data_IF_254866701875
#
_entry.id   IF_254866701875
#
_cell.length_a   1.000
_cell.length_b   1.000
_cell.length_c   1.000
_cell.angle_alpha   90.00
_cell.angle_beta   90.00
_cell.angle_gamma   90.00
#
_symmetry.space_group_name_H-M   'P 1'
#
loop_
_entity.id
_entity.type
_entity.pdbx_description
1 polymer ?
#
# COMPACT_ATOMS: atom_id res chain seq x y z
N UNK A 1 52.52 -38.96 -19.88
CA UNK A 1 52.11 -38.07 -19.09
C UNK A 1 50.40 -37.83 -19.14
N UNK A 2 49.96 -38.55 -18.01
CA UNK A 2 48.87 -38.34 -17.53
C UNK A 2 47.69 -37.04 -17.83
N UNK A 3 47.09 -37.31 -18.16
CA UNK A 3 45.36 -36.56 -18.43
C UNK A 3 44.27 -36.92 -18.48
N UNK A 4 43.48 -37.13 -17.53
CA UNK A 4 42.29 -37.44 -17.27
C UNK A 4 41.77 -36.55 -15.99
N UNK A 5 40.38 -35.79 -16.44
CA UNK A 5 39.39 -35.55 -17.02
C UNK A 5 38.94 -33.97 -17.04
N UNK A 6 38.36 -33.79 -18.20
CA UNK A 6 37.35 -32.62 -18.41
C UNK A 6 36.23 -33.10 -17.96
N UNK A 7 35.56 -32.99 -16.49
CA UNK A 7 34.40 -33.63 -16.30
C UNK A 7 33.78 -33.07 -14.74
N UNK A 8 33.96 -31.54 -14.90
CA UNK A 8 33.47 -31.43 -13.72
C UNK A 8 32.29 -29.83 -14.42
N UNK A 9 31.54 -30.09 -15.68
CA UNK A 9 30.56 -28.85 -16.20
C UNK A 9 29.18 -29.12 -16.50
N UNK A 10 28.86 -30.09 -16.17
CA UNK A 10 27.31 -30.39 -16.22
C UNK A 10 26.73 -29.80 -14.90
N UNK A 11 26.99 -29.75 -13.79
CA UNK A 11 26.19 -29.35 -12.74
C UNK A 11 25.81 -28.07 -12.30
N UNK A 12 26.14 -27.10 -13.25
CA UNK A 12 25.88 -26.12 -12.60
C UNK A 12 24.83 -25.18 -13.33
N UNK A 13 24.07 -26.05 -14.20
CA UNK A 13 22.81 -25.45 -14.71
C UNK A 13 21.53 -26.17 -14.51
N UNK A 14 21.31 -26.83 -12.88
CA UNK A 14 20.13 -27.15 -12.81
C UNK A 14 19.63 -25.89 -11.69
N UNK A 15 20.46 -25.26 -11.64
CA UNK A 15 19.66 -23.97 -10.00
C UNK A 15 18.64 -22.89 -10.89
N UNK A 16 18.64 -23.53 -11.86
CA UNK A 16 17.86 -21.99 -12.76
C UNK A 16 16.43 -22.06 -13.12
N UNK A 17 16.23 -23.61 -12.48
CA UNK A 17 14.73 -23.89 -12.78
C UNK A 17 14.11 -23.41 -11.51
N UNK A 18 14.42 -23.75 -10.53
CA UNK A 18 13.72 -23.27 -9.37
C UNK A 18 13.37 -21.65 -8.60
N UNK A 19 13.93 -20.72 -9.44
CA UNK A 19 13.56 -19.38 -9.48
C UNK A 19 12.52 -18.94 -10.23
N UNK A 20 11.81 -19.94 -10.74
CA UNK A 20 10.67 -19.37 -11.78
C UNK A 20 9.27 -19.63 -11.43
N UNK A 21 9.41 -20.78 -9.55
CA UNK A 21 8.34 -21.37 -9.28
C UNK A 21 7.53 -20.85 -8.06
N UNK A 22 9.00 -19.65 -7.46
CA UNK A 22 8.19 -19.05 -6.48
C UNK A 22 6.88 -17.73 -6.39
N UNK A 23 5.59 -18.61 -5.83
CA UNK A 23 4.90 -17.94 -5.78
C UNK A 23 5.10 -16.55 -5.26
N UNK A 24 4.13 -15.00 -5.82
CA UNK A 24 4.52 -13.81 -5.76
C UNK A 24 4.31 -13.97 -4.03
N UNK A 25 4.70 -13.07 -3.18
CA UNK A 25 5.03 -13.05 -1.63
C UNK A 25 3.33 -11.81 -1.91
N UNK A 26 2.85 -12.07 -0.56
CA UNK A 26 1.46 -11.33 -0.05
C UNK A 26 2.29 -9.51 -0.03
N UNK A 27 3.44 -9.05 0.07
CA UNK A 27 4.02 -7.67 -0.35
C UNK A 27 3.79 -7.72 -1.67
N UNK A 28 4.45 -8.25 -2.73
CA UNK A 28 4.82 -8.22 -3.85
C UNK A 28 3.45 -8.20 -4.41
N UNK A 29 2.33 -9.07 -4.04
CA UNK A 29 0.96 -8.93 -4.68
C UNK A 29 -0.16 -7.93 -4.44
N UNK A 30 0.44 -7.00 -3.40
CA UNK A 30 0.04 -5.51 -3.03
C UNK A 30 0.47 -4.88 -3.84
N UNK A 31 2.10 -4.49 -3.80
CA UNK A 31 2.52 -3.54 -5.12
C UNK A 31 2.00 -3.90 -6.38
N UNK A 32 1.65 -4.96 -6.62
CA UNK A 32 1.49 -5.31 -8.35
C UNK A 32 0.50 -4.96 -8.51
N UNK A 33 -1.02 -5.10 -7.66
CA UNK A 33 -2.02 -5.26 -7.81
C UNK A 33 -2.84 -4.21 -7.16
N UNK A 34 -3.00 -4.06 -6.28
CA UNK A 34 -3.16 -2.38 -5.71
C UNK A 34 -3.02 -1.38 -6.13
N UNK A 35 -3.39 -0.29 -6.46
CA UNK A 35 -3.61 1.12 -6.80
C UNK A 35 -3.01 2.49 -5.84
N UNK A 36 -1.75 2.07 -5.03
CA UNK A 36 -1.00 2.62 -4.24
C UNK A 36 -0.62 3.82 -4.45
N UNK A 37 0.10 4.56 -5.82
CA UNK A 37 0.21 5.52 -6.08
C UNK A 37 -0.75 6.48 -6.54
N UNK A 38 -1.76 5.68 -7.32
CA UNK A 38 -3.12 6.24 -7.96
C UNK A 38 -3.50 7.18 -6.36
N UNK A 39 -3.93 6.21 -5.57
CA UNK A 39 -4.64 6.41 -4.27
C UNK A 39 -3.83 7.77 -3.37
N UNK A 40 -2.50 7.24 -3.55
CA UNK A 40 -1.63 8.38 -2.75
C UNK A 40 -2.07 9.71 -3.41
N UNK A 41 -1.49 10.16 -4.72
CA UNK A 41 -1.65 11.20 -5.11
C UNK A 41 -3.00 11.93 -4.90
N UNK A 42 -4.02 10.63 -4.96
CA UNK A 42 -5.97 11.53 -4.92
C UNK A 42 -5.86 11.53 -3.17
N UNK A 43 -4.94 11.29 -2.40
CA UNK A 43 -5.06 11.63 -0.98
C UNK A 43 -4.55 12.90 -0.86
N UNK A 44 -3.49 13.01 -1.15
CA UNK A 44 -2.45 14.10 -1.36
C UNK A 44 -3.00 15.35 -1.89
N UNK A 45 -3.75 15.38 -2.76
CA UNK A 45 -4.88 16.06 -3.45
C UNK A 45 -5.25 16.69 -2.75
N UNK A 46 -6.41 15.48 -2.30
CA UNK A 46 -7.79 16.13 -1.25
C UNK A 46 -7.42 16.76 -0.36
N UNK A 47 -5.93 16.21 0.65
CA UNK A 47 -5.86 17.24 1.61
C UNK A 47 -5.26 18.65 1.21
N UNK A 48 -4.28 19.00 -0.07
CA UNK A 48 -4.19 19.78 -0.25
C UNK A 48 -5.33 20.73 -0.38
N UNK A 49 -6.03 20.46 -1.15
CA UNK A 49 -7.72 21.29 -1.55
C UNK A 49 -8.20 22.14 -0.13
N UNK A 50 -8.29 20.87 1.12
CA UNK A 50 -8.69 21.81 2.28
C UNK A 50 -7.57 22.18 2.80
N UNK A 51 -6.50 22.56 3.05
CA UNK A 51 -5.41 23.06 3.75
C UNK A 51 -5.28 24.13 2.94
N UNK A 52 -5.26 24.38 1.64
CA UNK A 52 -5.71 25.58 0.66
C UNK A 52 -6.68 26.12 1.18
N UNK A 53 -7.76 25.86 2.36
CA UNK A 53 -9.17 26.94 2.53
C UNK A 53 -8.36 27.66 3.79
N UNK A 54 -7.70 26.92 4.61
CA UNK A 54 -6.86 27.60 5.89
C UNK A 54 -5.62 28.44 5.50
N UNK A 55 -5.32 28.02 4.20
CA UNK A 55 -3.80 28.72 4.41
C UNK A 55 -3.79 29.48 2.60
N UNK A 56 -4.74 30.83 2.40
CA UNK A 56 -5.03 31.43 1.20
C UNK A 56 -3.81 31.75 0.30
N UNK A 57 -2.74 32.02 1.27
CA UNK A 57 -1.58 32.75 0.40
C UNK A 57 -0.96 31.62 0.18
N UNK A 58 -0.75 30.63 0.33
CA UNK A 58 0.00 29.68 -0.03
C UNK A 58 -0.63 28.61 -1.27
N UNK A 59 0.41 28.80 -2.14
CA UNK A 59 -0.22 27.98 -3.91
C UNK A 59 -0.35 26.43 -3.46
N UNK A 60 -1.32 25.70 -3.87
CA UNK A 60 -1.82 24.64 -4.08
C UNK A 60 -0.92 23.80 -3.94
N UNK A 61 0.14 23.70 -5.00
CA UNK A 61 1.06 23.03 -5.35
C UNK A 61 2.62 23.21 -4.23
N UNK A 62 2.76 24.04 -3.79
CA UNK A 62 3.45 23.98 -2.88
C UNK A 62 2.67 23.47 -1.21
N UNK A 63 1.67 23.53 -0.99
CA UNK A 63 1.02 22.60 -0.06
C UNK A 63 1.33 21.03 -0.47
N UNK A 64 0.62 20.60 -1.58
CA UNK A 64 1.04 19.01 -1.93
C UNK A 64 2.64 18.65 -1.73
N UNK A 65 3.48 19.66 -1.69
CA UNK A 65 4.91 19.65 -1.89
C UNK A 65 5.51 19.36 -0.17
N UNK A 66 5.05 19.94 0.67
CA UNK A 66 4.48 20.08 2.21
C UNK A 66 4.08 18.45 2.40
N UNK A 67 2.78 18.27 1.96
CA UNK A 67 1.71 17.17 2.27
C UNK A 67 3.26 15.88 2.08
N UNK A 68 3.91 15.86 0.54
CA UNK A 68 4.76 14.79 0.49
C UNK A 68 5.68 14.78 1.47
N UNK A 69 6.72 15.30 1.95
CA UNK A 69 7.30 15.60 2.43
C UNK A 69 7.06 14.76 4.29
N UNK A 70 6.05 15.02 4.53
CA UNK A 70 5.90 14.47 5.78
C UNK A 70 4.67 13.05 6.12
N UNK A 71 3.89 13.08 4.99
CA UNK A 71 3.02 11.89 4.57
C UNK A 71 3.59 11.36 2.94
N UNK A 72 4.51 10.26 3.36
CA UNK A 72 5.32 9.57 2.24
C UNK A 72 4.40 8.14 1.77
N UNK A 73 4.50 8.00 -0.13
CA UNK A 73 3.87 7.04 -0.08
C UNK A 73 4.65 5.41 0.86
N UNK A 74 5.71 5.52 1.02
CA UNK A 74 6.40 4.24 1.74
C UNK A 74 5.20 3.93 3.41
N UNK A 75 4.57 4.80 3.66
CA UNK A 75 4.22 4.93 4.88
C UNK A 75 2.56 3.98 4.61
N UNK A 76 2.01 4.96 3.52
CA UNK A 76 0.93 4.04 2.75
C UNK A 76 1.31 2.54 2.25
N UNK A 77 2.22 2.28 1.59
CA UNK A 77 2.75 0.84 1.66
C UNK A 77 2.86 0.11 2.72
N UNK A 78 3.54 1.00 4.11
CA UNK A 78 3.89 -0.31 5.60
C UNK A 78 1.88 -0.59 6.30
N UNK A 79 1.09 0.63 6.07
CA UNK A 79 -0.01 0.31 6.27
C UNK A 79 -1.05 -0.43 4.89
N UNK A 80 -0.81 -0.70 4.61
CA UNK A 80 -1.44 -1.24 2.94
C UNK A 80 -0.93 -3.10 3.55
N UNK A 81 0.62 -3.01 3.56
CA UNK A 81 0.97 -4.38 4.41
C UNK A 81 0.24 -4.89 5.57
N UNK A 82 0.39 -4.17 6.13
CA UNK A 82 -0.02 -4.24 7.45
C UNK A 82 -1.66 -4.81 7.84
N UNK A 83 -2.49 -3.97 7.19
CA UNK A 83 -3.99 -4.15 6.57
C UNK A 83 -4.05 -5.32 5.82
N UNK A 84 -3.83 -5.48 5.27
CA UNK A 84 -3.58 -6.49 4.09
C UNK A 84 -2.90 -8.54 4.33
N UNK A 85 -2.21 -8.04 5.76
CA UNK A 85 -1.44 -9.14 6.07
C UNK A 85 -2.33 -10.68 7.11
N UNK A 86 -1.87 -11.25 6.60
CA UNK A 86 -2.26 -12.98 6.55
C UNK A 86 -3.03 -13.25 8.14
N UNK A 87 -2.55 -11.76 9.53
CA UNK A 87 -3.44 -12.31 10.40
C UNK A 87 -4.76 -11.64 10.17
N UNK A 88 -4.80 -10.66 9.16
CA UNK A 88 -6.18 -9.94 8.87
C UNK A 88 -6.94 -10.68 7.64
N UNK A 89 -6.34 -11.08 6.86
CA UNK A 89 -6.85 -11.71 5.79
C UNK A 89 -6.37 -13.31 5.54
N UNK A 90 -6.90 -14.31 5.57
CA UNK A 90 -6.79 -15.52 4.57
C UNK A 90 -6.59 -15.28 2.91
N UNK A 91 -5.65 -16.05 2.47
CA UNK A 91 -5.09 -15.94 1.09
C UNK A 91 -6.43 -16.06 -0.03
N UNK A 92 -6.78 -16.57 0.39
CA UNK A 92 -8.87 -16.79 -0.08
C UNK A 92 -9.24 -15.59 -0.29
N UNK A 93 -9.65 -14.94 0.96
CA UNK A 93 -10.02 -13.96 1.16
C UNK A 93 -8.69 -12.34 0.40
N UNK A 94 -7.77 -12.81 0.35
CA UNK A 94 -6.99 -11.55 -0.14
C UNK A 94 -7.31 -12.06 -1.96
N UNK A 95 -6.96 -13.00 -2.24
CA UNK A 95 -6.99 -13.22 -3.40
C UNK A 95 -8.31 -12.32 -3.98
N UNK A 96 -9.64 -12.60 -3.12
CA UNK A 96 -10.83 -11.94 -3.63
C UNK A 96 -10.76 -10.78 -3.56
N UNK A 97 -10.11 -9.89 -2.80
CA UNK A 97 -9.92 -8.42 -2.70
C UNK A 97 -9.24 -8.07 -4.09
N UNK A 98 -8.16 -8.95 -4.05
CA UNK A 98 -7.26 -8.56 -5.56
C UNK A 98 -8.10 -8.49 -6.58
N UNK A 99 -8.72 -9.67 -7.13
CA UNK A 99 -9.28 -9.44 -8.32
C UNK A 99 -10.63 -8.78 -8.10
N UNK A 100 -10.90 -8.37 -7.02
CA UNK A 100 -12.16 -7.05 -6.96
C UNK A 100 -11.37 -5.76 -7.08
N UNK A 101 -10.35 -5.72 -7.05
CA UNK A 101 -9.72 -4.67 -6.89
C UNK A 101 -9.27 -4.27 -8.09
N UNK A 102 -8.99 -4.90 -9.47
CA UNK A 102 -8.68 -5.06 -10.62
C UNK A 102 -9.70 -5.08 -11.59
N UNK A 103 -10.90 -5.53 -11.26
CA UNK A 103 -12.15 -5.42 -11.80
C UNK A 103 -13.30 -5.02 -11.44
N UNK A 104 -13.60 -3.39 -12.02
CA UNK A 104 -15.26 -3.06 -11.46
C UNK A 104 -16.30 -4.10 -11.77
N UNK A 105 -16.34 -4.73 -12.66
CA UNK A 105 -18.04 -5.46 -12.52
C UNK A 105 -17.40 -6.96 -11.50
N UNK A 106 -16.29 -7.83 -11.02
CA UNK A 106 -16.15 -8.63 -10.06
C UNK A 106 -16.26 -7.43 -8.72
N UNK A 107 -16.04 -6.27 -8.75
CA UNK A 107 -16.13 -5.48 -7.27
C UNK A 107 -17.58 -5.28 -7.09
N UNK A 108 -18.45 -4.93 -8.41
CA UNK A 108 -19.97 -4.92 -8.22
C UNK A 108 -20.94 -6.00 -7.52
N UNK A 109 -20.29 -7.12 -8.94
CA UNK A 109 -20.88 -8.41 -8.62
C UNK A 109 -20.29 -9.04 -6.87
N UNK A 110 -19.30 -8.82 -6.71
CA UNK A 110 -18.96 -9.24 -5.06
C UNK A 110 -19.59 -8.27 -3.84
N UNK A 111 -19.90 -7.15 -3.71
CA UNK A 111 -20.31 -6.35 -3.36
C UNK A 111 -21.85 -7.01 -3.00
N UNK A 112 -22.58 -7.38 -4.16
CA UNK A 112 -23.91 -8.19 -3.83
C UNK A 112 -23.96 -9.67 -2.75
N UNK A 113 -23.10 -9.98 -2.88
CA UNK A 113 -22.74 -11.38 -2.26
C UNK A 113 -22.90 -11.27 -0.58
N UNK A 114 -22.96 -12.25 0.17
CA UNK A 114 -23.07 -12.50 1.58
C UNK A 114 -21.80 -12.15 1.93
N UNK A 115 -20.74 -12.97 1.18
CA UNK A 115 -19.04 -12.93 1.08
C UNK A 115 -18.54 -11.85 0.81
N UNK A 116 -19.20 -10.83 0.44
CA UNK A 116 -18.54 -9.59 -0.36
C UNK A 116 -18.90 -8.43 1.05
N UNK A 117 -20.37 -8.48 1.47
CA UNK A 117 -20.73 -7.76 2.67
C UNK A 117 -19.47 -8.08 3.80
N UNK A 118 -19.34 -9.40 3.77
CA UNK A 118 -18.49 -9.71 5.09
C UNK A 118 -16.90 -8.97 4.96
N UNK A 119 -16.50 -9.49 3.72
CA UNK A 119 -15.54 -8.63 3.28
C UNK A 119 -15.37 -7.08 3.75
N UNK A 120 -16.39 -6.44 3.46
CA UNK A 120 -16.39 -5.39 3.06
C UNK A 120 -16.49 -4.35 4.91
N UNK A 121 -17.16 -5.40 5.96
CA UNK A 121 -17.90 -5.24 6.90
C UNK A 121 -16.44 -5.21 7.85
N UNK A 122 -15.93 -6.41 7.18
CA UNK A 122 -14.16 -7.43 8.06
C UNK A 122 -13.30 -5.36 7.90
N UNK A 123 -13.04 -5.23 6.47
CA UNK A 123 -12.43 -4.37 6.01
C UNK A 123 -12.11 -2.98 6.87
N UNK A 124 -13.38 -2.26 7.03
CA UNK A 124 -14.03 -1.25 7.45
C UNK A 124 -14.25 -1.73 9.14
N UNK A 125 -14.16 -2.93 9.74
CA UNK A 125 -13.73 -3.06 11.24
C UNK A 125 -12.54 -2.68 11.26
N UNK A 126 -11.11 -3.42 10.27
CA UNK A 126 -9.94 -3.17 10.75
C UNK A 126 -9.44 -1.67 10.74
N UNK A 127 -10.16 -1.02 9.68
CA UNK A 127 -9.90 0.54 9.64
C UNK A 127 -10.44 1.59 10.83
N UNK A 128 -11.63 1.13 11.31
CA UNK A 128 -11.96 1.77 12.44
C UNK A 128 -10.94 1.70 13.63
N UNK A 129 -10.59 -0.05 13.89
CA UNK A 129 -9.74 -0.28 14.95
C UNK A 129 -8.33 0.75 14.60
N UNK A 130 -7.58 0.84 13.42
CA UNK A 130 -6.78 1.35 13.26
C UNK A 130 -6.87 2.93 13.67
N UNK A 131 -7.58 3.31 13.03
CA UNK A 131 -8.41 4.93 13.37
C UNK A 131 -8.72 5.30 15.32
N UNK A 132 -8.75 3.97 15.72
CA UNK A 132 -8.78 4.00 17.16
C UNK A 132 -7.67 3.95 17.72
N UNK A 133 -6.32 3.14 17.52
CA UNK A 133 -5.20 2.74 17.99
C UNK A 133 -4.69 4.19 18.17
N UNK A 134 -4.24 4.44 19.63
CA UNK A 134 -3.77 5.82 20.45
C UNK A 134 -2.17 6.29 19.30
N UNK A 135 -1.24 5.29 19.15
CA UNK A 135 -0.27 5.29 18.40
C UNK A 135 0.01 5.52 16.93
N UNK A 136 -1.23 5.41 16.34
CA UNK A 136 -1.86 5.73 14.94
C UNK A 136 -2.05 7.15 15.06
N UNK A 137 -2.77 7.60 16.03
CA UNK A 137 -3.48 8.71 16.45
C UNK A 137 -2.50 9.52 16.46
N UNK A 138 -1.60 9.30 17.60
CA UNK A 138 -0.17 10.18 17.94
C UNK A 138 0.74 10.26 16.70
N UNK A 139 0.59 9.00 15.66
CA UNK A 139 1.18 9.45 14.83
C UNK A 139 1.22 10.57 13.75
N UNK A 140 -0.52 9.94 13.31
CA UNK A 140 -0.87 11.10 12.64
C UNK A 140 -1.19 12.17 12.97
N UNK A 141 -1.20 12.75 13.91
CA UNK A 141 -1.23 13.91 14.60
C UNK A 141 0.23 14.89 14.35
N UNK A 142 1.28 13.88 14.94
CA UNK A 142 2.57 14.69 14.44
C UNK A 142 3.03 14.84 13.33
N UNK A 143 2.32 14.05 12.16
CA UNK A 143 2.82 14.52 10.67
C UNK A 143 1.97 15.97 10.38
N UNK A 144 0.72 15.75 10.84
CA UNK A 144 -0.02 16.90 10.54
C UNK A 144 0.41 18.09 10.82
N UNK A 145 1.18 18.21 12.09
CA UNK A 145 1.54 19.00 13.05
C UNK A 145 2.89 19.70 12.30
N UNK A 146 3.67 18.24 11.91
CA UNK A 146 4.52 18.81 10.64
C UNK A 146 4.63 19.61 9.42
N UNK A 147 3.18 19.65 9.06
CA UNK A 147 3.01 19.50 7.89
C UNK A 147 1.75 21.20 8.13
N UNK A 148 1.50 21.72 8.93
CA UNK A 148 1.25 22.72 9.57
C UNK A 148 2.44 23.80 9.78
N UNK A 149 3.22 23.64 10.61
CA UNK A 149 4.46 24.50 11.40
C UNK A 149 4.92 24.58 10.15
N UNK A 150 5.84 23.66 8.89
CA UNK A 150 6.06 23.83 7.20
C UNK A 150 5.65 25.25 6.69
N UNK A 151 3.88 24.86 6.87
CA UNK A 151 2.81 25.65 5.91
C UNK A 151 3.46 27.32 6.67
N UNK A 152 3.13 26.94 7.93
CA UNK A 152 3.18 28.03 8.66
C UNK A 152 4.58 29.31 8.67
N UNK A 153 5.46 28.49 8.15
CA UNK A 153 6.85 29.09 8.30
C UNK A 153 7.11 30.09 6.70
N UNK A 154 6.04 29.23 5.71
CA UNK A 154 6.47 29.95 4.35
C UNK A 154 6.18 31.41 4.44
N UNK A 155 6.88 32.08 3.52
CA UNK A 155 7.00 33.94 3.50
C UNK A 155 5.66 34.20 2.84
#
# INVERSE_FOLDING_TARGET
MIRLPKLLLPLLLLGALAACDQKPTREQQILANLPLQAAYEHNIGRMAALLAMSHPQVPEDTIRQVLRKHLTVDDQRNDLFKLYSEKNFSDSEFATIVQATQDPAKAKALGDTAEGKALSEKLTGLMRESARDPKVQALAEARMQQVEDELNALP
#
